data_IF_050407736648
#
_entry.id   IF_050407736648
#
_cell.length_a   1.000
_cell.length_b   1.000
_cell.length_c   1.000
_cell.angle_alpha   90.00
_cell.angle_beta   90.00
_cell.angle_gamma   90.00
#
_symmetry.space_group_name_H-M   'P 1'
#
loop_
_entity.id
_entity.type
_entity.pdbx_description
1 polymer ?
#
# COMPACT_ATOMS: atom_id res chain seq x y z
N UNK A 1 -3.94 23.42 10.94
CA UNK A 1 -3.30 22.83 11.66
C UNK A 1 -3.25 21.50 10.54
N UNK A 2 -4.11 21.74 9.08
CA UNK A 2 -4.00 20.98 7.96
C UNK A 2 -2.62 21.17 7.25
N UNK A 3 -2.16 22.28 7.02
CA UNK A 3 -0.96 22.55 6.54
C UNK A 3 0.17 22.56 7.12
N UNK A 4 0.94 22.19 8.11
CA UNK A 4 1.60 21.43 8.55
C UNK A 4 1.85 20.08 8.25
N UNK A 5 0.52 19.58 8.33
CA UNK A 5 0.78 17.91 7.98
C UNK A 5 1.33 17.82 6.74
N UNK A 6 1.10 18.93 5.10
CA UNK A 6 1.26 18.63 4.28
C UNK A 6 2.84 18.35 4.14
N UNK A 7 3.58 19.73 4.91
CA UNK A 7 4.74 20.09 4.84
C UNK A 7 6.04 18.63 5.35
N UNK A 8 5.24 18.23 6.48
CA UNK A 8 6.11 17.09 6.40
C UNK A 8 6.20 15.77 5.80
N UNK A 9 5.01 15.73 5.57
CA UNK A 9 4.89 14.17 3.82
C UNK A 9 6.14 14.56 3.11
N UNK A 10 6.27 15.91 2.93
CA UNK A 10 7.51 15.85 2.26
C UNK A 10 8.63 15.96 2.91
N UNK A 11 8.86 15.64 4.19
CA UNK A 11 10.29 15.23 4.73
C UNK A 11 10.56 13.66 5.36
N UNK A 12 9.18 12.89 5.32
CA UNK A 12 9.30 11.76 5.33
C UNK A 12 10.81 11.07 4.38
N UNK A 13 11.36 10.22 4.31
CA UNK A 13 12.67 9.54 3.03
C UNK A 13 11.90 8.74 2.25
N UNK A 14 11.11 9.00 1.66
CA UNK A 14 10.95 7.99 0.61
C UNK A 14 11.66 8.12 -0.32
N UNK A 15 13.06 8.24 0.19
CA UNK A 15 14.16 8.33 -0.76
C UNK A 15 14.51 7.18 -0.92
N UNK A 16 14.70 7.21 -2.65
CA UNK A 16 15.08 6.16 -3.44
C UNK A 16 14.18 5.81 -4.74
N UNK A 17 13.22 6.05 -4.41
CA UNK A 17 12.23 5.27 -5.72
C UNK A 17 11.77 6.23 -6.55
N UNK A 18 11.67 7.85 -6.27
CA UNK A 18 10.87 8.52 -6.86
C UNK A 18 9.44 8.82 -6.77
N UNK A 19 8.70 8.42 -5.28
CA UNK A 19 7.84 8.59 -5.25
C UNK A 19 7.43 9.30 -4.89
N UNK A 20 5.88 10.31 -5.43
CA UNK A 20 5.98 11.45 -4.89
C UNK A 20 4.86 11.29 -3.55
N UNK A 21 4.92 12.21 -2.19
CA UNK A 21 4.00 12.07 -1.46
C UNK A 21 2.52 12.63 -1.53
N UNK A 22 2.28 13.14 -3.23
CA UNK A 22 0.65 14.05 -3.28
C UNK A 22 0.14 12.54 -3.70
N UNK A 23 0.70 11.58 -4.18
CA UNK A 23 0.03 10.05 -5.08
C UNK A 23 -0.78 9.81 -3.04
N UNK A 24 -0.36 9.90 -1.62
CA UNK A 24 -1.06 9.46 -0.67
C UNK A 24 -2.14 10.01 -0.53
N UNK A 25 -1.80 11.46 -0.69
CA UNK A 25 -2.43 12.88 -0.23
C UNK A 25 -4.03 12.73 -1.54
N UNK A 26 -3.83 12.58 -2.21
CA UNK A 26 -4.69 12.25 -3.30
C UNK A 26 -5.65 11.08 -3.22
N UNK A 27 -5.51 10.02 -2.96
CA UNK A 27 -5.91 8.55 -2.86
C UNK A 27 -6.78 8.49 -0.92
N UNK A 28 -5.95 9.40 0.00
CA UNK A 28 -6.55 9.59 1.31
C UNK A 28 -8.10 10.42 0.97
N UNK A 29 -7.73 11.47 0.25
CA UNK A 29 -8.98 12.76 -0.11
C UNK A 29 -10.43 11.85 -0.34
N UNK A 30 -10.09 11.02 -1.37
CA UNK A 30 -10.98 10.08 -2.51
C UNK A 30 -11.77 8.58 -1.34
N UNK A 31 -10.45 8.34 -0.48
CA UNK A 31 -10.75 6.68 -0.02
C UNK A 31 -11.50 7.43 1.27
N UNK A 32 -11.28 8.45 2.16
CA UNK A 32 -11.42 8.70 3.23
C UNK A 32 -10.49 7.97 4.36
N UNK A 33 -9.42 7.77 3.78
CA UNK A 33 -8.19 6.67 4.65
C UNK A 33 -7.31 7.92 4.92
N UNK A 34 -6.92 7.96 6.34
CA UNK A 34 -5.64 8.85 6.57
C UNK A 34 -4.60 8.45 6.16
N UNK A 35 -3.84 10.29 5.85
CA UNK A 35 -2.60 9.62 4.92
C UNK A 35 -1.45 8.91 5.47
N UNK A 36 -1.31 8.98 7.20
CA UNK A 36 -0.35 8.49 7.69
C UNK A 36 -0.35 6.86 7.68
N UNK A 37 -1.75 6.43 7.32
CA UNK A 37 -2.79 5.18 7.66
C UNK A 37 -2.14 4.23 6.22
N UNK A 38 -2.39 4.78 5.15
CA UNK A 38 -1.39 4.59 3.63
C UNK A 38 0.06 4.62 3.71
N UNK A 39 0.76 5.58 4.01
CA UNK A 39 2.02 5.57 4.14
C UNK A 39 2.52 4.46 5.05
N UNK A 40 2.31 4.07 6.14
CA UNK A 40 2.26 2.93 7.14
C UNK A 40 2.05 1.67 6.33
N UNK A 41 1.10 1.47 5.84
CA UNK A 41 0.79 0.08 5.27
C UNK A 41 1.61 0.10 4.10
N UNK A 42 1.90 1.13 3.19
CA UNK A 42 2.94 1.28 2.01
C UNK A 42 4.15 0.92 2.37
N UNK A 43 4.98 1.34 3.62
CA UNK A 43 6.39 0.53 4.08
C UNK A 43 6.41 -0.66 4.96
N UNK A 44 5.49 -0.96 5.42
CA UNK A 44 5.17 -2.37 5.64
C UNK A 44 5.04 -3.37 4.43
N UNK A 45 4.46 -3.69 3.52
CA UNK A 45 3.74 -4.46 2.05
C UNK A 45 5.47 -4.08 1.54
N UNK A 46 5.76 -2.74 0.85
CA UNK A 46 7.00 -2.68 0.25
C UNK A 46 8.13 -1.93 0.16
N UNK A 47 8.11 -1.22 1.70
CA UNK A 47 9.02 -0.10 1.91
C UNK A 47 9.11 0.65 0.91
N UNK A 48 8.04 1.15 0.68
CA UNK A 48 8.13 2.17 -0.70
C UNK A 48 7.95 1.60 -2.08
N UNK A 49 8.74 0.75 -2.22
CA UNK A 49 9.24 -0.33 -3.76
C UNK A 49 8.15 -0.08 -4.46
N UNK A 50 8.43 0.49 -5.36
CA UNK A 50 6.72 0.84 -6.49
C UNK A 50 6.87 -0.72 -7.07
N UNK A 51 8.09 -1.14 -7.69
CA UNK A 51 8.16 -2.35 -8.53
C UNK A 51 8.43 -3.51 -7.48
N UNK A 52 7.73 -3.88 -6.28
CA UNK A 52 7.76 -4.90 -5.07
C UNK A 52 6.47 -5.63 -5.69
N UNK A 53 6.73 -6.87 -5.85
CA UNK A 53 5.92 -8.08 -6.20
C UNK A 53 6.20 -9.15 -5.28
N UNK A 54 4.66 -9.81 -4.92
CA UNK A 54 4.79 -11.19 -4.16
C UNK A 54 4.16 -12.42 -4.80
N UNK A 55 4.67 -13.17 -4.90
CA UNK A 55 4.65 -14.25 -5.72
C UNK A 55 4.15 -15.35 -4.89
N UNK A 56 3.06 -15.26 -4.54
CA UNK A 56 2.02 -16.27 -4.17
C UNK A 56 3.10 -16.65 -2.86
N UNK A 57 3.50 -15.73 -2.11
CA UNK A 57 4.05 -15.59 -0.63
C UNK A 57 5.30 -15.16 -0.89
N UNK A 58 5.97 -15.83 -1.94
CA UNK A 58 7.91 -15.17 -2.09
C UNK A 58 8.24 -13.99 -2.71
N UNK A 59 8.14 -12.86 -1.65
CA UNK A 59 8.36 -11.06 -2.19
C UNK A 59 9.77 -11.15 -3.24
N UNK A 60 9.41 -10.48 -3.73
CA UNK A 60 10.64 -10.04 -4.54
C UNK A 60 10.77 -8.41 -4.73
N UNK A 61 11.82 -7.77 -4.81
CA UNK A 61 12.02 -6.41 -4.63
C UNK A 61 13.18 -6.13 -6.04
N UNK A 62 12.47 -6.23 -7.34
CA UNK A 62 12.77 -5.38 -8.69
C UNK A 62 13.33 -4.12 -8.38
N UNK A 63 14.93 -3.66 -9.13
CA UNK A 63 15.60 -2.70 -9.01
C UNK A 63 15.04 -1.87 -9.89
N UNK A 64 14.38 -1.92 -10.96
CA UNK A 64 13.48 -1.04 -11.95
C UNK A 64 12.24 -1.84 -12.51
N UNK A 65 11.46 -0.65 -13.07
CA UNK A 65 10.32 -1.16 -13.73
C UNK A 65 10.15 -2.27 -14.58
N UNK A 66 11.26 -2.51 -15.71
CA UNK A 66 11.51 -3.58 -16.60
C UNK A 66 11.47 -4.47 -16.02
N UNK A 67 12.65 -4.72 -15.03
CA UNK A 67 12.36 -6.09 -14.48
C UNK A 67 11.38 -6.54 -13.78
N UNK A 68 10.29 -5.61 -12.99
CA UNK A 68 9.36 -6.18 -12.53
C UNK A 68 8.41 -6.53 -13.82
N UNK A 69 8.46 -5.63 -14.42
CA UNK A 69 6.95 -6.38 -15.96
C UNK A 69 7.69 -7.78 -16.45
N UNK A 70 9.10 -8.04 -16.26
CA UNK A 70 9.70 -9.36 -16.88
C UNK A 70 8.86 -10.61 -16.10
N UNK A 71 8.65 -10.19 -14.66
CA UNK A 71 8.60 -11.01 -13.89
C UNK A 71 7.02 -10.93 -13.92
N UNK A 72 6.36 -9.79 -13.90
CA UNK A 72 4.98 -10.14 -13.69
C UNK A 72 4.79 -10.72 -15.06
N UNK A 73 4.84 -10.34 -16.59
CA UNK A 73 5.00 -11.40 -17.54
C UNK A 73 5.12 -12.94 -17.61
N UNK A 74 5.48 -13.46 -16.72
CA UNK A 74 5.62 -14.98 -16.52
C UNK A 74 5.03 -15.44 -15.43
N UNK A 75 4.31 -14.49 -14.44
CA UNK A 75 4.04 -14.60 -12.93
C UNK A 75 2.68 -15.17 -13.35
N UNK A 76 2.10 -16.20 -12.33
CA UNK A 76 0.58 -16.84 -12.00
C UNK A 76 -0.62 -15.41 -11.77
N UNK A 77 -1.65 -15.53 -11.55
CA UNK A 77 -2.34 -14.94 -11.48
C UNK A 77 -2.50 -14.92 -9.79
N UNK A 78 -1.90 -15.25 -8.65
CA UNK A 78 -2.13 -15.04 -7.40
C UNK A 78 -0.77 -14.05 -6.99
N UNK A 79 -0.55 -12.72 -7.52
CA UNK A 79 0.53 -11.92 -7.34
C UNK A 79 0.35 -10.73 -6.79
N UNK A 80 1.17 -10.11 -5.95
CA UNK A 80 0.58 -8.71 -5.11
C UNK A 80 1.21 -7.88 -5.87
N UNK A 81 1.06 -6.89 -6.15
CA UNK A 81 1.94 -5.34 -6.77
C UNK A 81 2.11 -4.75 -6.49
N UNK A 82 2.93 -3.73 -6.79
CA UNK A 82 3.66 -2.62 -6.20
C UNK A 82 3.55 -1.98 -4.49
N UNK A 83 3.06 -0.38 -4.64
CA UNK A 83 3.66 0.04 -2.89
C UNK A 83 2.40 -0.36 -1.96
N UNK A 84 1.02 -0.88 -2.57
CA UNK A 84 -0.05 -0.94 -1.55
C UNK A 84 -0.04 -2.83 -1.83
N UNK A 85 0.36 -3.64 -2.58
CA UNK A 85 0.46 -4.72 -3.06
C UNK A 85 -0.73 -5.46 -2.91
N UNK A 86 -1.43 -4.56 -4.34
CA UNK A 86 -2.56 -4.94 -4.91
C UNK A 86 -2.44 -6.39 -4.71
N UNK A 87 -3.57 -7.65 -4.70
CA UNK A 87 -3.65 -8.57 -5.18
C UNK A 87 -4.14 -8.88 -6.86
N UNK A 88 -3.92 -8.87 -7.81
CA UNK A 88 -4.15 -8.89 -9.10
C UNK A 88 -4.98 -9.72 -9.46
N UNK A 89 -5.43 -11.03 -8.57
CA UNK A 89 -6.26 -11.96 -8.85
C UNK A 89 -7.37 -11.90 -8.19
N UNK A 90 -7.12 -11.24 -7.36
CA UNK A 90 -8.10 -11.13 -6.53
C UNK A 90 -9.09 -9.89 -6.64
N UNK A 91 -8.61 -8.67 -6.88
CA UNK A 91 -8.58 -7.08 -7.50
C UNK A 91 -8.73 -6.84 -8.61
N UNK A 92 -7.19 -7.02 -9.78
CA UNK A 92 -6.93 -6.51 -10.64
C UNK A 92 -7.96 -7.08 -11.55
N UNK A 93 -8.11 -8.16 -11.98
CA UNK A 93 -9.43 -9.23 -12.75
C UNK A 93 -10.68 -8.07 -12.04
N UNK A 94 -11.35 -7.97 -11.12
CA UNK A 94 -12.49 -7.41 -10.97
C UNK A 94 -12.59 -5.64 -11.38
N UNK A 95 -11.73 -5.22 -11.45
CA UNK A 95 -11.08 -4.01 -11.43
C UNK A 95 -11.15 -3.44 -12.57
N UNK A 96 -10.67 -4.65 -13.81
CA UNK A 96 -10.44 -3.94 -15.38
C UNK A 96 -9.05 -3.76 -14.92
N UNK A 97 -7.96 -4.21 -14.33
CA UNK A 97 -6.60 -3.35 -14.80
C UNK A 97 -5.81 -4.97 -15.02
N UNK A 98 -4.81 -4.93 -15.82
CA UNK A 98 -3.98 -5.26 -15.69
C UNK A 98 -2.70 -5.63 -14.64
N UNK A 99 -1.41 -6.40 -14.40
CA UNK A 99 -0.37 -6.87 -13.88
C UNK A 99 0.06 -5.28 -13.48
N UNK A 100 0.76 -4.75 -14.98
CA UNK A 100 1.42 -4.19 -15.56
C UNK A 100 0.59 -2.55 -14.80
N UNK A 101 -0.26 -2.71 -15.32
CA UNK A 101 -1.43 -1.12 -14.59
C UNK A 101 -0.73 -1.13 -12.75
N UNK A 102 -0.86 -2.27 -12.25
CA UNK A 102 -0.41 -1.54 -11.15
C UNK A 102 0.66 -1.52 -10.21
N UNK A 103 1.92 -1.36 -11.48
CA UNK A 103 2.90 -0.76 -11.36
C UNK A 103 3.14 0.91 -11.42
N UNK A 104 2.23 1.64 -11.76
CA UNK A 104 1.83 3.05 -11.71
C UNK A 104 1.34 3.05 -10.52
N UNK A 105 2.40 3.75 -9.98
CA UNK A 105 2.36 4.37 -8.03
C UNK A 105 0.98 4.92 -7.73
N UNK A 106 0.36 5.70 -9.37
CA UNK A 106 -0.84 6.54 -8.55
C UNK A 106 -1.87 5.71 -8.58
N UNK A 107 -2.42 4.78 -9.79
CA UNK A 107 -3.26 4.03 -9.47
C UNK A 107 -3.03 3.01 -8.53
N UNK A 108 -1.66 2.30 -7.99
CA UNK A 108 -1.52 1.30 -7.15
C UNK A 108 -2.30 1.70 -5.69
N UNK A 109 -1.63 2.96 -5.16
CA UNK A 109 -1.98 3.72 -4.10
C UNK A 109 -3.64 4.04 -3.84
N UNK A 110 -3.96 4.70 -4.94
CA UNK A 110 -5.64 4.70 -5.11
C UNK A 110 -6.68 3.16 -5.00
N UNK A 111 -6.29 2.25 -5.72
CA UNK A 111 -6.89 1.44 -4.86
C UNK A 111 -6.59 0.40 -4.31
N UNK A 112 -5.40 0.40 -3.86
CA UNK A 112 -5.11 0.24 -2.50
C UNK A 112 -5.62 0.74 -1.47
N UNK A 113 -5.95 1.81 -1.42
CA UNK A 113 -6.79 2.56 -0.28
C UNK A 113 -8.06 2.26 -0.64
N UNK A 114 -8.85 2.09 -1.84
CA UNK A 114 -10.29 1.90 -1.90
C UNK A 114 -10.65 0.81 -1.36
N UNK A 115 -9.41 -0.39 -0.90
CA UNK A 115 -9.53 -1.68 -1.21
C UNK A 115 -9.52 -1.78 0.51
N UNK A 116 -9.06 -1.08 1.05
CA UNK A 116 -8.66 -0.53 2.47
C UNK A 116 -10.08 0.17 2.95
N UNK A 117 -10.73 1.11 2.23
CA UNK A 117 -11.90 1.94 2.80
C UNK A 117 -12.51 1.03 2.93
N UNK A 118 -13.08 -0.31 1.87
CA UNK A 118 -14.62 -0.97 1.72
C UNK A 118 -14.32 -2.02 3.11
N UNK A 119 -12.76 -2.66 3.06
CA UNK A 119 -12.58 -3.41 4.41
C UNK A 119 -13.10 -2.49 5.79
N UNK A 120 -12.69 -1.52 6.23
CA UNK A 120 -12.87 -0.74 7.19
C UNK A 120 -14.24 -0.40 7.32
N UNK A 121 -14.99 -0.11 6.20
CA UNK A 121 -16.57 0.13 6.05
C UNK A 121 -17.55 -0.97 6.67
N UNK A 122 -16.76 -2.64 5.98
CA UNK A 122 -17.68 -3.81 6.16
C UNK A 122 -16.97 -4.51 7.61
N UNK A 123 -15.99 -3.87 8.37
CA UNK A 123 -15.45 -4.80 9.64
C UNK A 123 -15.87 -3.12 10.46
N UNK A 124 -16.23 -1.82 10.03
CA UNK A 124 -16.80 -1.13 11.19
C UNK A 124 -15.64 -0.76 12.05
N UNK A 125 -14.60 -0.42 11.57
CA UNK A 125 -13.48 -0.40 12.05
C UNK A 125 -12.03 -0.23 11.76
N UNK A 126 -11.20 0.64 11.90
CA UNK A 126 -9.82 0.51 11.12
C UNK A 126 -9.04 -0.65 10.88
N UNK A 127 -8.64 -0.62 12.61
CA UNK A 127 -7.68 -1.78 12.77
C UNK A 127 -8.31 -3.45 12.16
N UNK A 128 -9.67 -3.56 12.22
CA UNK A 128 -10.56 -4.76 11.75
C UNK A 128 -9.95 -4.28 9.98
N UNK A 129 -10.50 -3.59 9.69
CA UNK A 129 -10.03 -3.49 8.23
C UNK A 129 -8.67 -3.60 7.88
N UNK A 130 -7.99 -3.09 8.48
CA UNK A 130 -6.35 -3.30 8.56
C UNK A 130 -5.66 -4.71 8.21
N UNK A 131 -6.61 -5.55 9.35
CA UNK A 131 -6.39 -6.69 9.34
C UNK A 131 -6.58 -7.56 8.35
N UNK A 132 -7.85 -7.37 7.86
CA UNK A 132 -8.58 -8.06 6.12
C UNK A 132 -8.05 -7.44 5.25
N UNK A 133 -7.62 -6.25 5.07
CA UNK A 133 -6.69 -6.24 3.51
C UNK A 133 -5.90 -6.88 3.14
N UNK A 134 -4.85 -7.34 4.74
CA UNK A 134 -3.78 -8.47 4.59
C UNK A 134 -4.22 -9.88 4.61
N UNK A 135 -5.11 -10.00 5.24
CA UNK A 135 -5.54 -11.90 5.31
C UNK A 135 -6.88 -12.33 5.85
N UNK A 136 -7.84 -12.82 5.41
CA UNK A 136 -8.86 -13.51 6.05
C UNK A 136 -8.29 -14.56 7.73
N UNK A 137 -7.43 -14.79 7.62
CA UNK A 137 -6.83 -15.51 8.81
C UNK A 137 -6.51 -14.38 10.42
N UNK A 138 -6.90 -15.04 11.25
CA UNK A 138 -7.00 -13.92 12.55
C UNK A 138 -5.68 -13.81 13.07
N UNK A 139 -4.69 -14.79 12.52
CA UNK A 139 -3.36 -14.70 13.40
C UNK A 139 -2.15 -14.02 12.59
N UNK A 140 -2.31 -14.27 11.46
CA UNK A 140 -2.02 -13.05 10.41
C UNK A 140 -2.74 -11.71 10.52
N UNK A 141 -3.79 -11.57 10.66
CA UNK A 141 -3.96 -10.13 10.76
C UNK A 141 -3.44 -9.53 12.20
N UNK A 142 -3.16 -10.25 13.38
CA UNK A 142 -3.01 -9.59 14.25
C UNK A 142 -1.55 -9.46 14.19
N UNK A 143 -0.55 -10.52 13.45
CA UNK A 143 0.77 -9.92 13.26
C UNK A 143 0.89 -8.87 12.04
N UNK A 144 -0.08 -8.27 11.06
CA UNK A 144 0.04 -7.64 10.27
C UNK A 144 -0.29 -5.91 10.82
N UNK A 145 -1.30 -6.32 11.99
CA UNK A 145 -1.47 -5.03 12.22
C UNK A 145 -0.61 -4.65 12.83
N UNK A 146 -0.35 -5.55 14.43
CA UNK A 146 1.29 -5.06 14.99
C UNK A 146 2.13 -4.26 13.94
N UNK A 147 2.52 -5.29 12.80
CA UNK A 147 3.69 -4.30 11.94
C UNK A 147 2.95 -3.04 11.88
N UNK A 148 1.81 -2.38 11.09
CA UNK A 148 1.38 -1.67 10.87
C UNK A 148 1.51 -0.75 11.73
N UNK A 149 0.53 -0.83 12.96
CA UNK A 149 0.61 0.22 14.13
C UNK A 149 1.76 0.41 14.53
N UNK A 150 3.01 -0.49 14.69
CA UNK A 150 4.26 0.09 14.74
C UNK A 150 4.98 1.46 13.36
N UNK A 151 4.71 0.79 12.24
CA UNK A 151 4.96 1.72 11.47
C UNK A 151 4.22 3.07 10.95
N UNK A 152 2.65 3.24 11.83
CA UNK A 152 1.89 4.43 11.84
C UNK A 152 2.30 5.23 12.91
N UNK A 153 2.94 4.69 14.07
CA UNK A 153 3.07 5.38 15.42
C UNK A 153 4.09 6.22 14.97
N UNK A 154 5.32 5.49 14.33
CA UNK A 154 6.58 6.40 13.80
C UNK A 154 6.16 7.45 12.88
N UNK A 155 5.76 7.59 12.14
CA UNK A 155 5.24 8.42 11.44
C UNK A 155 3.89 9.76 12.44
N UNK A 156 3.44 9.32 12.95
CA UNK A 156 2.99 10.31 13.82
C UNK A 156 3.79 11.16 14.69
N UNK A 157 4.62 10.70 15.38
CA UNK A 157 5.91 10.91 16.47
C UNK A 157 6.22 11.69 15.68
N UNK A 158 7.06 11.62 14.27
CA UNK A 158 7.98 12.57 13.72
C UNK A 158 6.88 14.31 13.08
N UNK A 159 5.45 14.16 13.06
CA UNK A 159 4.92 14.74 12.61
C UNK A 159 4.40 16.11 13.96
N UNK A 160 4.55 15.13 15.17
CA UNK A 160 4.58 16.52 16.01
C UNK A 160 6.03 17.22 16.65
N UNK A 161 7.14 16.61 16.46
CA UNK A 161 8.03 17.20 16.35
C UNK A 161 8.65 18.60 15.70
#
# INVERSE_FOLDING_TARGET
>A
MRLVLVLFVFLLPVKGWGVSPEIFLHASRESGIPVELLLAISHVESRFNPHAINLSGRSVFPSSRVEAEGILKRSGDNVDVGLMQVNWGVWGRKLGVSKLDLLDSNLNVFLGAKILSQYVRARNGWWQGVGFYHSPTPERQREYVDRVWRSYSRILFRVRD
#
